data_IF_689761795122
#
_entry.id   IF_689761795122
#
_cell.length_a   1.000
_cell.length_b   1.000
_cell.length_c   1.000
_cell.angle_alpha   90.00
_cell.angle_beta   90.00
_cell.angle_gamma   90.00
#
_symmetry.space_group_name_H-M   'P 1'
#
loop_
_entity.id
_entity.type
_entity.pdbx_description
1 polymer ?
#
# COMPACT_ATOMS: atom_id res chain seq x y z
N UNK A 1 -66.05 -45.39 -43.21
CA UNK A 1 -65.55 -45.91 -44.05
C UNK A 1 -64.32 -45.88 -43.31
N UNK A 2 -64.31 -47.00 -42.42
CA UNK A 2 -62.95 -46.84 -41.29
C UNK A 2 -61.77 -47.13 -41.80
N UNK A 3 -60.66 -46.75 -40.85
CA UNK A 3 -59.37 -46.99 -41.72
C UNK A 3 -58.20 -46.29 -40.01
N UNK A 4 -57.68 -47.78 -39.23
CA UNK A 4 -56.97 -47.48 -38.46
C UNK A 4 -55.68 -46.69 -39.02
N UNK A 5 -54.71 -46.39 -38.36
CA UNK A 5 -53.28 -46.57 -37.76
C UNK A 5 -52.97 -45.76 -36.65
N UNK A 6 -52.52 -46.39 -35.85
CA UNK A 6 -51.72 -46.36 -34.46
C UNK A 6 -50.41 -45.64 -34.59
N UNK A 7 -50.66 -44.73 -33.42
CA UNK A 7 -49.02 -43.83 -33.10
C UNK A 7 -48.61 -44.24 -31.87
N UNK A 8 -47.09 -44.88 -31.71
CA UNK A 8 -46.13 -45.07 -30.52
C UNK A 8 -46.61 -43.76 -29.51
N UNK A 9 -46.56 -44.00 -28.38
CA UNK A 9 -46.17 -42.74 -27.09
C UNK A 9 -44.63 -43.01 -27.33
N UNK A 10 -44.00 -41.35 -26.86
CA UNK A 10 -42.62 -41.11 -26.64
C UNK A 10 -42.09 -41.83 -25.24
N UNK A 11 -41.04 -42.00 -25.59
CA UNK A 11 -40.23 -42.51 -23.90
C UNK A 11 -40.10 -41.09 -22.86
N UNK A 12 -40.18 -41.53 -21.26
CA UNK A 12 -40.13 -40.55 -20.50
C UNK A 12 -38.77 -39.71 -20.84
N UNK A 13 -39.00 -38.51 -20.10
CA UNK A 13 -37.46 -37.50 -20.23
C UNK A 13 -36.80 -38.20 -18.75
N UNK A 14 -35.31 -38.35 -18.72
CA UNK A 14 -34.89 -38.16 -17.26
C UNK A 14 -34.46 -36.75 -17.47
N UNK A 15 -34.50 -36.82 -15.92
CA UNK A 15 -34.63 -35.48 -15.13
C UNK A 15 -32.72 -35.03 -15.11
N UNK A 16 -32.85 -34.13 -15.75
CA UNK A 16 -31.55 -33.30 -15.50
C UNK A 16 -31.08 -32.97 -13.99
N UNK A 17 -30.11 -33.33 -13.69
CA UNK A 17 -29.06 -32.84 -12.85
C UNK A 17 -28.50 -31.65 -12.53
N UNK A 18 -29.47 -30.60 -11.95
CA UNK A 18 -28.81 -29.37 -12.19
C UNK A 18 -27.47 -29.21 -11.03
N UNK A 19 -26.37 -29.65 -11.88
CA UNK A 19 -25.05 -28.94 -11.28
C UNK A 19 -24.88 -27.86 -10.79
N UNK A 20 -25.49 -27.41 -9.69
CA UNK A 20 -25.58 -26.42 -8.95
C UNK A 20 -23.49 -25.99 -8.65
N UNK A 21 -23.09 -24.89 -9.78
CA UNK A 21 -21.88 -24.30 -9.71
C UNK A 21 -21.89 -23.50 -8.49
N UNK A 22 -21.17 -24.11 -7.54
CA UNK A 22 -20.83 -23.31 -6.18
C UNK A 22 -19.92 -22.21 -6.70
N UNK A 23 -20.03 -21.28 -7.11
CA UNK A 23 -19.20 -20.14 -7.32
C UNK A 23 -18.62 -19.28 -6.22
N UNK A 24 -17.44 -20.00 -5.86
CA UNK A 24 -16.76 -19.39 -4.58
C UNK A 24 -16.31 -18.25 -4.91
N UNK A 25 -17.08 -17.12 -4.46
CA UNK A 25 -16.41 -15.56 -4.18
C UNK A 25 -15.16 -15.50 -4.28
N UNK A 26 -14.12 -14.99 -4.86
CA UNK A 26 -13.06 -14.68 -4.85
C UNK A 26 -12.10 -14.21 -3.58
N UNK A 27 -13.54 -13.09 -2.91
CA UNK A 27 -13.48 -12.48 -2.13
C UNK A 27 -13.51 -12.87 -0.50
N UNK A 28 -13.22 -12.85 0.30
CA UNK A 28 -13.59 -13.09 1.68
C UNK A 28 -13.97 -12.08 2.19
N UNK A 29 -15.05 -11.60 2.85
CA UNK A 29 -15.69 -10.66 4.20
C UNK A 29 -14.54 -10.82 5.39
N UNK A 30 -13.61 -10.05 5.88
CA UNK A 30 -13.06 -10.17 7.23
C UNK A 30 -13.92 -9.04 8.16
N UNK A 31 -13.34 -9.21 9.45
CA UNK A 31 -14.03 -8.80 10.59
C UNK A 31 -14.13 -7.76 10.25
N UNK A 32 -15.14 -6.92 10.94
CA UNK A 32 -15.51 -5.33 10.66
C UNK A 32 -14.05 -4.61 11.69
N UNK A 33 -13.87 -3.52 10.66
CA UNK A 33 -12.70 -2.39 11.54
C UNK A 33 -13.50 -2.00 12.64
N UNK A 34 -12.43 -1.94 14.42
CA UNK A 34 -13.11 -1.37 14.95
C UNK A 34 -13.64 0.32 14.99
N UNK A 35 -13.25 0.94 14.06
CA UNK A 35 -13.33 2.25 13.65
C UNK A 35 -13.42 2.59 11.81
N UNK A 36 -14.34 3.48 11.61
CA UNK A 36 -14.12 3.70 9.89
C UNK A 36 -12.96 4.12 10.07
N UNK A 37 -12.33 3.90 9.06
CA UNK A 37 -10.99 4.11 8.21
C UNK A 37 -11.46 4.64 6.95
N UNK A 38 -11.14 5.98 7.04
CA UNK A 38 -10.54 6.50 5.75
C UNK A 38 -9.16 7.16 5.14
N UNK A 39 -8.92 6.59 3.56
CA UNK A 39 -7.55 7.12 3.27
C UNK A 39 -6.57 6.66 4.38
N UNK A 40 -6.38 5.46 5.08
CA UNK A 40 -5.52 4.60 6.17
C UNK A 40 -4.35 4.09 5.92
N UNK A 41 -3.40 4.31 5.68
CA UNK A 41 -1.93 3.69 4.95
C UNK A 41 -2.11 2.71 6.14
N UNK A 42 -1.67 1.00 5.30
CA UNK A 42 -1.40 -0.13 5.97
C UNK A 42 0.12 -0.68 5.11
N UNK A 43 0.35 -1.35 6.35
CA UNK A 43 1.52 -1.64 6.66
C UNK A 43 1.60 -3.35 7.03
N UNK A 44 2.10 -4.24 5.96
CA UNK A 44 2.29 -5.89 6.14
C UNK A 44 3.74 -6.13 6.69
N UNK A 45 3.26 -6.77 8.15
CA UNK A 45 4.35 -6.98 8.52
C UNK A 45 4.28 -8.73 9.06
N UNK A 46 4.78 -9.99 8.49
CA UNK A 46 4.71 -11.22 8.98
C UNK A 46 3.05 -11.74 8.74
N UNK A 47 2.11 -11.94 9.72
CA UNK A 47 0.57 -11.90 10.10
C UNK A 47 0.05 -10.79 10.35
N UNK A 48 0.71 -9.86 10.42
CA UNK A 48 0.23 -8.60 10.72
C UNK A 48 -0.38 -7.81 9.16
N UNK A 49 -1.27 -6.89 9.60
CA UNK A 49 -1.77 -5.50 9.13
C UNK A 49 -1.30 -4.63 9.97
N UNK A 50 -0.42 -3.90 9.32
CA UNK A 50 -0.49 -2.55 10.38
C UNK A 50 -1.28 -1.22 9.64
N UNK A 51 -2.48 -0.56 10.49
CA UNK A 51 -2.92 0.31 9.95
C UNK A 51 -3.09 1.40 11.08
N UNK A 52 -2.20 2.20 10.38
CA UNK A 52 -1.48 3.95 10.24
C UNK A 52 -2.06 4.93 10.25
N UNK A 53 -3.31 5.20 11.31
CA UNK A 53 -4.08 6.61 10.96
C UNK A 53 -5.10 6.54 10.17
N UNK A 54 -5.50 7.99 9.24
CA UNK A 54 -6.34 8.00 8.53
C UNK A 54 -6.85 9.72 8.34
N UNK A 55 -7.69 9.42 7.94
CA UNK A 55 -8.39 11.35 7.23
C UNK A 55 -9.22 11.41 8.74
N UNK A 56 -8.68 12.43 9.82
CA UNK A 56 -9.66 12.63 11.20
C UNK A 56 -9.16 11.46 11.95
N UNK A 57 -8.27 10.56 11.79
CA UNK A 57 -8.00 9.46 12.56
C UNK A 57 -6.79 9.11 13.15
N UNK A 58 -6.06 9.14 14.30
CA UNK A 58 -4.95 9.44 14.93
C UNK A 58 -4.73 8.03 15.27
N UNK A 59 -5.44 7.03 15.46
CA UNK A 59 -5.27 5.93 16.04
C UNK A 59 -4.58 4.56 15.05
N UNK A 60 -3.82 3.98 16.07
CA UNK A 60 -2.98 2.91 14.91
C UNK A 60 -3.57 1.82 15.64
N UNK A 61 -3.65 0.47 14.48
CA UNK A 61 -3.76 -0.84 14.90
C UNK A 61 -3.06 -1.90 14.73
N UNK A 62 -2.80 -2.94 15.01
CA UNK A 62 -2.55 -4.32 14.32
C UNK A 62 -3.46 -5.18 14.41
N UNK A 63 -3.68 -5.63 13.06
CA UNK A 63 -4.74 -6.65 13.04
C UNK A 63 -4.13 -7.96 12.31
N UNK A 64 -4.42 -9.17 13.02
CA UNK A 64 -3.52 -10.25 12.58
C UNK A 64 -4.59 -11.36 12.01
N UNK A 65 -4.17 -11.50 10.66
CA UNK A 65 -4.35 -12.42 9.77
C UNK A 65 -5.27 -13.51 10.39
N UNK A 66 -3.98 -14.26 11.14
CA UNK A 66 -4.33 -15.73 11.24
C UNK A 66 -5.29 -15.25 12.66
N UNK A 67 -5.38 -15.01 13.49
CA UNK A 67 -6.68 -14.89 14.38
C UNK A 67 -7.61 -13.80 14.19
N UNK A 68 -8.11 -12.67 12.82
CA UNK A 68 -9.20 -12.15 12.83
C UNK A 68 -9.03 -11.19 14.21
N UNK A 69 -8.55 -10.64 13.94
CA UNK A 69 -8.41 -9.78 15.50
C UNK A 69 -7.82 -8.12 15.44
N UNK A 70 -8.13 -7.71 15.58
CA UNK A 70 -7.38 -6.19 15.80
C UNK A 70 -6.43 -6.09 17.52
N UNK A 71 -5.43 -5.19 17.53
CA UNK A 71 -5.01 -4.43 18.67
C UNK A 71 -4.48 -2.90 18.26
N UNK A 72 -5.07 -2.69 19.78
CA UNK A 72 -4.19 -0.85 19.35
C UNK A 72 -2.67 -0.85 19.73
N UNK A 73 -1.84 -0.20 18.54
CA UNK A 73 -0.80 0.27 18.75
C UNK A 73 -0.83 1.23 19.86
N UNK A 74 -1.05 2.61 19.07
CA UNK A 74 -0.82 4.46 19.37
C UNK A 74 -1.33 5.16 18.84
N UNK A 75 -1.35 6.47 18.80
CA UNK A 75 -1.80 7.26 18.37
C UNK A 75 -0.49 8.28 17.66
N UNK A 76 -1.04 8.66 16.67
CA UNK A 76 -0.19 9.51 16.23
C UNK A 76 -0.53 11.10 17.07
N UNK A 77 1.46 11.70 17.02
CA UNK A 77 0.69 13.04 17.99
C UNK A 77 -0.16 13.44 17.31
N UNK A 78 -1.27 14.78 18.14
CA UNK A 78 -1.74 15.35 18.12
C UNK A 78 -2.04 16.75 17.50
N UNK A 79 -1.09 17.39 16.97
CA UNK A 79 -0.71 18.57 16.42
C UNK A 79 -0.56 17.91 14.93
N UNK A 80 -0.71 16.34 14.41
CA UNK A 80 -0.05 16.00 13.52
C UNK A 80 -1.47 15.83 12.22
N UNK A 81 -1.72 16.41 11.07
CA UNK A 81 -2.66 16.21 10.71
C UNK A 81 -2.00 15.39 9.31
N UNK A 82 -3.09 14.40 8.81
CA UNK A 82 -3.26 13.42 8.23
C UNK A 82 -3.37 13.28 7.21
N UNK A 83 -4.10 14.11 6.63
CA UNK A 83 -4.93 14.53 5.39
C UNK A 83 -3.19 14.57 4.44
N UNK A 84 -3.34 13.52 3.72
CA UNK A 84 -1.96 13.35 2.47
C UNK A 84 -0.92 13.40 3.27
N UNK A 85 -0.96 11.79 3.93
CA UNK A 85 -0.16 10.74 4.42
C UNK A 85 0.64 9.95 3.80
N UNK A 86 1.68 9.36 3.96
CA UNK A 86 2.39 8.51 3.31
C UNK A 86 3.02 7.66 4.54
N UNK A 87 3.18 6.06 4.38
CA UNK A 87 3.65 5.58 5.79
C UNK A 87 4.34 4.18 4.55
N UNK A 88 6.07 3.81 4.87
CA UNK A 88 6.76 3.00 4.67
C UNK A 88 7.58 2.04 5.67
N UNK A 89 7.68 1.28 4.88
CA UNK A 89 8.76 0.35 5.97
C UNK A 89 10.20 0.54 5.16
N UNK A 90 10.98 0.61 6.57
CA UNK A 90 12.24 1.22 6.06
C UNK A 90 13.36 -0.14 6.19
N UNK A 91 13.10 -0.67 7.44
CA UNK A 91 14.17 -1.89 7.69
C UNK A 91 13.10 -2.95 8.54
N UNK A 92 13.69 -4.00 8.47
CA UNK A 92 13.29 -5.53 9.36
C UNK A 92 14.34 -5.92 9.86
N UNK A 93 14.38 -6.03 11.56
CA UNK A 93 15.06 -6.85 12.01
C UNK A 93 14.09 -7.82 12.54
N UNK A 94 14.54 -9.34 12.65
CA UNK A 94 13.88 -9.97 13.40
C UNK A 94 12.47 -10.41 14.50
N UNK A 95 12.51 -9.40 15.32
CA UNK A 95 11.40 -8.76 16.00
C UNK A 95 10.74 -7.26 15.79
N UNK A 96 11.94 -6.36 15.37
CA UNK A 96 11.50 -4.58 15.09
C UNK A 96 11.34 -4.46 13.97
N UNK A 97 10.58 -3.85 13.39
CA UNK A 97 10.30 -2.97 12.04
C UNK A 97 10.62 -1.18 12.06
N UNK A 98 11.35 -0.63 11.13
CA UNK A 98 10.79 0.59 11.67
C UNK A 98 9.81 1.68 10.32
N UNK A 99 9.20 2.00 10.71
CA UNK A 99 8.21 2.62 10.06
C UNK A 99 8.19 4.13 9.56
N UNK A 100 8.22 4.60 8.87
CA UNK A 100 8.09 6.25 8.25
C UNK A 100 7.50 6.14 8.30
N UNK A 101 6.64 7.74 8.81
CA UNK A 101 5.39 8.51 7.86
C UNK A 101 5.60 9.63 7.83
N UNK A 102 5.45 10.60 6.84
CA UNK A 102 5.55 11.87 6.67
C UNK A 102 4.30 12.25 5.47
N UNK A 103 4.27 13.17 5.47
CA UNK A 103 2.86 13.92 4.65
C UNK A 103 2.47 15.37 4.95
N UNK A 104 1.31 15.49 4.81
CA UNK A 104 1.14 17.23 5.20
C UNK A 104 0.35 17.54 4.01
N UNK A 105 -0.62 18.44 4.39
CA UNK A 105 -1.13 19.29 3.42
C UNK A 105 -0.86 20.27 3.22
N UNK A 106 -1.00 21.06 1.66
CA UNK A 106 -0.14 22.51 1.40
C UNK A 106 -0.28 23.54 2.60
N UNK A 107 0.52 24.34 2.86
CA UNK A 107 0.24 25.49 3.69
C UNK A 107 0.03 24.91 4.98
N UNK A 108 -0.12 23.87 5.41
CA UNK A 108 -0.02 22.74 6.46
C UNK A 108 1.33 22.30 6.98
N UNK A 109 1.47 22.55 8.84
CA UNK A 109 2.98 21.87 9.14
C UNK A 109 3.22 20.46 8.55
N UNK A 110 3.82 19.94 7.95
CA UNK A 110 4.53 18.78 7.66
C UNK A 110 4.81 17.98 8.42
N UNK A 111 5.04 16.65 8.15
CA UNK A 111 5.42 15.51 9.56
C UNK A 111 6.47 14.75 9.06
N UNK A 112 7.45 14.35 9.74
CA UNK A 112 8.12 13.12 9.66
C UNK A 112 8.09 12.60 10.98
N UNK A 113 8.23 11.07 10.73
CA UNK A 113 7.88 10.52 12.42
C UNK A 113 8.06 9.27 11.83
N UNK A 114 9.24 8.75 12.90
CA UNK A 114 9.69 7.32 13.20
C UNK A 114 9.07 6.34 14.12
N UNK A 115 8.16 5.09 13.72
CA UNK A 115 7.99 4.50 14.66
C UNK A 115 9.43 3.16 14.80
N UNK A 116 9.67 2.85 15.77
CA UNK A 116 10.11 1.37 16.01
C UNK A 116 8.75 0.15 16.59
N UNK A 117 8.28 -0.58 15.32
CA UNK A 117 7.46 -1.73 15.84
C UNK A 117 7.52 -2.29 16.65
N UNK A 118 7.36 -3.11 17.58
CA UNK A 118 7.66 -4.59 17.99
C UNK A 118 5.67 -5.00 18.16
N UNK A 119 5.69 -6.41 17.91
CA UNK A 119 4.69 -7.11 17.75
C UNK A 119 3.58 -6.70 18.77
N UNK A 120 2.36 -6.75 18.73
CA UNK A 120 1.50 -6.06 19.85
C UNK A 120 1.24 -7.90 20.06
N UNK A 121 1.55 -8.98 19.41
CA UNK A 121 0.64 -10.25 19.65
C UNK A 121 1.81 -11.04 20.30
N UNK A 122 2.90 -10.56 20.54
CA UNK A 122 4.34 -11.64 21.29
C UNK A 122 3.20 -12.25 22.59
N UNK A 123 4.29 -12.70 23.37
CA UNK A 123 3.78 -13.22 24.62
C UNK A 123 4.36 -12.74 25.76
N UNK A 124 3.61 -12.53 27.07
CA UNK A 124 4.65 -11.04 27.99
C UNK A 124 5.67 -11.73 28.66
N UNK A 125 5.88 -12.75 28.41
CA UNK A 125 7.21 -13.72 29.01
C UNK A 125 8.49 -13.37 28.64
N UNK A 126 8.67 -12.33 27.40
CA UNK A 126 9.44 -11.95 26.67
C UNK A 126 9.64 -10.03 27.24
N UNK A 127 8.82 -9.50 27.78
CA UNK A 127 8.37 -8.13 28.34
C UNK A 127 9.78 -7.45 29.06
N UNK A 128 10.11 -8.91 29.91
CA UNK A 128 11.71 -8.50 30.48
C UNK A 128 12.91 -7.81 30.25
N UNK A 129 12.99 -8.27 28.73
CA UNK A 129 14.25 -7.76 28.07
C UNK A 129 14.08 -6.43 27.39
N UNK A 130 12.76 -6.22 27.27
CA UNK A 130 12.25 -4.74 26.42
C UNK A 130 12.34 -3.61 27.37
N UNK A 131 13.55 -3.34 27.45
CA UNK A 131 14.23 -1.79 27.69
C UNK A 131 13.05 -0.95 28.25
N UNK A 132 13.08 -0.19 29.18
CA UNK A 132 11.45 0.48 29.58
C UNK A 132 12.16 1.94 29.26
N UNK A 133 13.50 1.92 28.72
CA UNK A 133 14.28 2.61 28.14
C UNK A 133 13.76 3.35 26.13
N UNK A 134 13.78 2.33 25.84
CA UNK A 134 13.44 2.19 23.83
C UNK A 134 11.67 2.77 24.28
N UNK A 135 11.78 4.18 23.17
CA UNK A 135 10.50 4.26 22.74
C UNK A 135 9.65 3.12 21.67
N UNK A 136 9.49 2.35 22.22
CA UNK A 136 8.98 1.42 20.78
C UNK A 136 7.17 1.56 20.82
N UNK A 137 6.67 1.28 19.89
CA UNK A 137 5.15 1.22 19.22
C UNK A 137 4.68 2.55 19.52
N UNK A 138 5.57 3.60 19.36
CA UNK A 138 5.04 5.19 19.31
C UNK A 138 5.75 5.83 18.59
N UNK A 139 4.87 6.75 17.87
CA UNK A 139 5.66 8.09 16.93
C UNK A 139 6.67 9.01 17.52
N UNK A 140 7.95 9.00 16.82
CA UNK A 140 8.69 9.91 17.35
C UNK A 140 9.31 10.79 15.95
N UNK A 141 9.11 12.29 16.28
CA UNK A 141 9.99 13.03 15.61
C UNK A 141 11.06 13.20 15.08
N UNK A 142 12.04 12.96 13.66
CA UNK A 142 12.87 12.71 13.38
C UNK A 142 13.82 14.70 13.09
N UNK A 143 14.74 14.57 14.08
CA UNK A 143 15.64 15.60 14.31
C UNK A 143 16.59 16.12 13.78
N UNK A 144 17.09 17.07 13.62
CA UNK A 144 18.96 16.94 13.20
C UNK A 144 19.90 17.23 14.05
N UNK A 145 20.99 17.45 14.49
CA UNK A 145 21.91 17.64 15.12
C UNK A 145 21.68 18.79 15.98
N UNK A 146 20.49 19.48 15.40
CA UNK A 146 20.69 21.13 15.61
C UNK A 146 19.17 21.22 16.43
N UNK A 147 18.32 20.11 16.68
CA UNK A 147 16.87 19.15 16.85
C UNK A 147 15.91 20.74 16.04
N UNK A 148 16.40 20.73 15.10
CA UNK A 148 15.16 20.78 13.97
C UNK A 148 14.53 20.15 13.29
N UNK A 149 13.24 19.80 13.56
CA UNK A 149 12.68 19.00 12.81
C UNK A 149 13.06 18.57 10.75
N UNK A 150 13.17 17.05 10.93
CA UNK A 150 13.70 16.96 9.93
C UNK A 150 12.55 16.43 8.47
N UNK A 151 12.34 17.56 7.69
CA UNK A 151 11.27 17.68 6.83
C UNK A 151 10.82 16.89 5.44
N UNK A 152 10.17 15.96 5.10
CA UNK A 152 10.14 15.59 4.17
C UNK A 152 9.44 15.51 3.25
N UNK A 153 9.86 16.88 2.16
CA UNK A 153 8.70 17.62 1.18
C UNK A 153 9.03 18.86 1.54
N UNK A 154 8.32 20.00 0.04
CA UNK A 154 8.99 21.17 0.48
C UNK A 154 7.56 21.75 0.51
N UNK A 155 7.69 23.15 1.12
CA UNK A 155 6.21 23.96 1.52
C UNK A 155 5.28 24.20 0.89
N UNK A 156 5.36 24.11 -0.66
CA UNK A 156 4.31 23.97 -1.60
C UNK A 156 3.74 23.16 -2.26
N UNK A 157 4.64 21.76 -2.37
CA UNK A 157 4.27 20.87 -2.11
C UNK A 157 2.68 20.08 -1.66
N UNK A 158 1.76 19.33 -2.78
CA UNK A 158 0.86 19.44 -2.33
C UNK A 158 0.77 17.54 -2.31
N UNK A 159 0.90 17.37 -1.07
CA UNK A 159 1.51 15.94 -0.68
C UNK A 159 -0.24 15.24 -0.24
N UNK A 160 -1.89 15.46 -0.72
CA UNK A 160 -2.76 15.14 -1.06
C UNK A 160 -2.68 13.65 -1.90
N UNK A 161 -2.79 12.66 -1.18
CA UNK A 161 -3.10 10.87 -1.79
C UNK A 161 -1.23 11.23 -2.34
N UNK A 162 -0.46 11.47 -1.45
CA UNK A 162 1.06 10.98 -1.87
C UNK A 162 1.45 9.30 -1.57
N UNK A 163 2.27 9.02 -2.09
CA UNK A 163 2.43 7.47 -2.29
C UNK A 163 3.58 7.38 -2.65
N UNK A 164 4.51 6.40 -1.86
CA UNK A 164 5.67 6.09 -1.67
C UNK A 164 6.43 4.41 -1.55
N UNK A 165 7.43 4.80 -1.83
CA UNK A 165 8.16 3.24 -2.11
C UNK A 165 9.66 3.69 -1.88
N UNK A 166 9.78 2.27 -0.92
CA UNK A 166 11.96 2.04 -0.53
C UNK A 166 12.11 1.78 -1.81
N UNK A 167 13.27 2.03 -2.20
CA UNK A 167 14.10 1.52 -3.04
C UNK A 167 15.92 1.97 -3.08
N UNK A 168 16.42 1.84 -4.58
CA UNK A 168 17.99 2.19 -3.90
C UNK A 168 18.67 1.24 -3.99
N UNK A 169 19.78 0.52 -4.68
CA UNK A 169 21.11 -0.73 -4.16
C UNK A 169 20.78 -1.12 -3.04
N UNK A 170 21.01 -0.24 -2.27
CA UNK A 170 20.88 0.14 -0.57
C UNK A 170 19.89 0.15 0.54
N UNK A 171 18.12 0.23 -0.37
CA UNK A 171 17.20 0.83 0.21
C UNK A 171 17.76 2.14 1.06
N UNK A 172 18.08 2.86 0.55
CA UNK A 172 18.24 3.89 0.51
C UNK A 172 17.46 5.00 0.00
N UNK A 173 16.83 5.13 -1.17
CA UNK A 173 15.94 6.13 -2.00
C UNK A 173 14.55 5.51 -1.48
N UNK A 174 13.67 6.55 -1.12
CA UNK A 174 12.70 6.63 -1.36
C UNK A 174 11.91 7.68 -2.63
N UNK A 175 11.22 7.16 -3.33
CA UNK A 175 11.01 7.18 -4.44
C UNK A 175 9.27 7.70 -3.71
N UNK A 176 8.96 9.16 -3.92
CA UNK A 176 7.86 10.15 -3.96
C UNK A 176 7.09 10.12 -4.87
N UNK A 177 5.32 9.50 -5.06
CA UNK A 177 4.99 10.40 -6.12
C UNK A 177 3.71 11.29 -5.47
N UNK A 178 3.55 12.06 -6.37
CA UNK A 178 2.36 13.06 -5.46
C UNK A 178 1.86 14.07 -6.43
N UNK A 179 0.68 14.80 -5.85
CA UNK A 179 -0.26 15.91 -6.57
C UNK A 179 1.34 16.93 -7.46
N UNK A 180 0.48 17.52 -8.79
CA UNK A 180 -0.53 16.74 -9.61
C UNK A 180 0.14 15.74 -10.21
N UNK A 181 1.37 15.47 -11.05
CA UNK A 181 1.91 14.51 -11.81
C UNK A 181 3.47 14.47 -11.75
N UNK A 182 3.77 14.96 -9.84
CA UNK A 182 4.96 15.11 -9.61
C UNK A 182 5.47 13.35 -9.32
N UNK A 183 7.11 12.98 -9.43
CA UNK A 183 7.73 11.95 -8.44
C UNK A 183 9.22 12.57 -8.20
N UNK A 184 9.69 12.59 -7.28
CA UNK A 184 11.01 12.64 -6.48
C UNK A 184 11.41 11.92 -5.69
N UNK A 185 13.19 11.52 -5.69
CA UNK A 185 14.14 10.54 -5.29
C UNK A 185 14.46 11.36 -4.20
N UNK A 186 14.34 11.26 -3.10
CA UNK A 186 14.64 11.48 -1.77
C UNK A 186 15.72 10.81 -1.11
N UNK A 187 17.19 10.67 -0.48
CA UNK A 187 17.91 9.97 -0.12
C UNK A 187 17.52 10.24 1.37
N UNK A 188 17.41 8.66 2.03
CA UNK A 188 17.56 8.78 3.34
C UNK A 188 18.61 8.36 4.34
N UNK A 189 19.69 8.23 3.03
CA UNK A 189 20.82 8.29 4.03
C UNK A 189 21.37 9.90 4.36
N UNK A 190 21.35 11.00 2.81
CA UNK A 190 21.62 12.15 3.36
C UNK A 190 20.88 13.00 3.61
N UNK A 191 19.32 12.82 3.86
CA UNK A 191 18.10 13.49 3.99
C UNK A 191 18.12 14.58 2.99
N UNK A 192 18.01 14.26 1.51
CA UNK A 192 18.54 15.43 0.55
C UNK A 192 17.41 14.84 -0.35
N UNK A 193 16.91 15.73 -1.48
CA UNK A 193 16.15 16.00 -2.90
C UNK A 193 17.15 15.40 -3.87
N UNK A 194 17.41 13.67 -4.45
CA UNK A 194 18.09 13.95 -5.96
C UNK A 194 17.74 14.74 -6.79
N UNK A 195 16.82 14.15 -7.37
CA UNK A 195 15.50 14.28 -8.63
C UNK A 195 14.69 14.70 -8.26
N UNK A 196 13.59 15.56 -9.01
CA UNK A 196 12.36 15.55 -9.69
C UNK A 196 12.61 15.26 -10.96
N UNK A 197 10.91 15.00 -11.22
CA UNK A 197 10.29 14.72 -12.88
C UNK A 197 8.79 14.83 -12.74
N UNK A 198 8.36 14.86 -13.56
CA UNK A 198 6.78 14.87 -14.07
C UNK A 198 6.66 13.73 -14.77
N UNK A 199 5.67 12.50 -13.97
CA UNK A 199 4.99 11.79 -14.90
C UNK A 199 3.88 11.87 -16.35
N UNK A 200 4.77 11.10 -17.65
CA UNK A 200 4.03 11.29 -18.61
C UNK A 200 2.62 11.11 -18.55
N UNK A 201 1.78 11.79 -17.54
CA UNK A 201 0.25 11.21 -17.52
C UNK A 201 -0.83 12.43 -18.08
N UNK A 202 -1.88 12.28 -18.92
CA UNK A 202 -2.59 13.40 -19.17
C UNK A 202 -3.51 13.44 -17.52
N UNK A 203 -3.93 11.90 -16.70
CA UNK A 203 -4.73 12.10 -15.33
C UNK A 203 -3.63 12.92 -14.29
N UNK A 204 -4.53 13.68 -13.51
CA UNK A 204 -3.91 13.81 -12.63
C UNK A 204 -3.82 12.68 -11.46
N UNK A 205 -2.75 12.48 -10.65
CA UNK A 205 -1.96 11.78 -9.97
C UNK A 205 -2.50 12.06 -8.19
N UNK A 206 -3.22 11.34 -7.59
CA UNK A 206 -3.14 11.09 -6.28
C UNK A 206 -4.12 10.29 -5.75
N UNK A 207 -3.85 9.26 -4.49
CA UNK A 207 -4.10 8.36 -3.85
C UNK A 207 -4.47 7.39 -5.02
N UNK A 208 -3.24 7.31 -5.92
CA UNK A 208 -2.77 5.91 -6.93
C UNK A 208 -2.65 4.88 -5.89
N UNK A 209 -2.33 3.94 -7.07
CA UNK A 209 -1.60 2.79 -7.06
C UNK A 209 -0.03 3.01 -6.73
N UNK A 210 0.55 2.73 -6.29
CA UNK A 210 2.49 3.26 -6.61
C UNK A 210 3.00 1.97 -5.57
N UNK A 211 3.89 1.35 -6.62
CA UNK A 211 4.38 -0.58 -5.86
C UNK A 211 5.60 -0.25 -6.61
N UNK A 212 6.45 -0.72 -5.81
CA UNK A 212 8.09 -1.38 -6.21
C UNK A 212 8.02 -2.86 -7.00
N UNK A 213 8.60 -2.96 -7.57
CA UNK A 213 8.74 -4.62 -8.23
C UNK A 213 9.90 -5.17 -8.01
N UNK A 214 9.99 -5.86 -6.76
CA UNK A 214 10.87 -6.34 -6.16
C UNK A 214 10.96 -7.77 -6.89
N UNK A 215 11.69 -8.21 -8.08
CA UNK A 215 11.88 -9.49 -8.45
C UNK A 215 13.64 -9.93 -8.39
N UNK A 216 13.37 -11.34 -7.90
CA UNK A 216 14.70 -12.22 -7.67
C UNK A 216 15.37 -12.54 -8.84
N UNK A 217 14.99 -11.51 -9.95
CA UNK A 217 15.72 -11.53 -11.18
C UNK A 217 16.23 -10.33 -11.93
N UNK A 218 16.10 -9.30 -11.12
CA UNK A 218 16.98 -7.88 -11.44
C UNK A 218 18.03 -8.52 -11.44
N UNK A 219 18.54 -8.37 -12.76
CA UNK A 219 20.33 -8.81 -13.11
C UNK A 219 20.91 -7.33 -12.73
N UNK A 220 20.52 -6.21 -12.81
CA UNK A 220 21.27 -4.71 -11.85
C UNK A 220 20.45 -4.31 -11.03
N UNK A 221 21.51 -4.53 -9.31
CA UNK A 221 20.62 -4.00 -8.08
C UNK A 221 20.51 -2.44 -8.42
N UNK A 222 21.25 -1.60 -9.38
CA UNK A 222 21.19 0.03 -9.43
C UNK A 222 19.63 0.05 -10.56
N UNK A 223 18.66 -0.38 -10.75
CA UNK A 223 17.67 -0.37 -11.72
C UNK A 223 16.71 -0.84 -11.00
N UNK A 224 15.76 0.62 -10.65
CA UNK A 224 14.99 0.51 -9.54
C UNK A 224 13.30 0.31 -10.89
N UNK A 225 12.75 -0.50 -10.86
CA UNK A 225 11.65 -1.05 -11.44
C UNK A 225 10.65 -0.55 -10.62
N UNK A 226 9.44 0.35 -10.85
CA UNK A 226 8.08 0.55 -10.48
C UNK A 226 6.94 0.45 -11.17
N UNK A 227 5.40 0.39 -10.60
CA UNK A 227 4.27 0.37 -11.33
C UNK A 227 3.81 1.06 -10.51
N UNK A 228 2.90 1.96 -11.42
CA UNK A 228 1.83 3.18 -11.26
C UNK A 228 0.81 3.17 -11.87
N UNK A 229 -0.18 2.96 -11.76
CA UNK A 229 -1.91 3.18 -11.92
C UNK A 229 -2.82 4.26 -10.74
N UNK A 230 -3.27 4.97 -12.41
CA UNK A 230 -4.11 5.63 -11.28
C UNK A 230 -5.37 6.30 -12.60
N UNK A 231 -6.89 5.55 -12.58
CA UNK A 231 -7.63 5.93 -14.18
C UNK A 231 -7.04 5.56 -14.78
N UNK A 232 -7.03 6.11 -16.07
CA UNK A 232 -6.57 5.51 -17.38
C UNK A 232 -5.11 5.46 -17.69
N UNK A 233 -4.36 6.13 -16.58
CA UNK A 233 -2.89 6.08 -16.38
C UNK A 233 -2.39 4.57 -15.85
N UNK A 234 -1.70 3.92 -16.65
CA UNK A 234 -0.54 2.37 -16.57
C UNK A 234 0.76 3.07 -16.61
N UNK A 235 1.56 3.33 -15.68
CA UNK A 235 3.11 3.33 -16.18
C UNK A 235 4.19 2.66 -15.42
N UNK A 236 5.00 1.86 -16.37
CA UNK A 236 5.99 1.05 -15.78
C UNK A 236 7.06 2.28 -15.79
N UNK A 237 7.82 2.09 -14.45
CA UNK A 237 8.93 3.47 -14.08
C UNK A 237 9.93 2.54 -13.47
N UNK A 238 11.01 3.30 -14.69
CA UNK A 238 12.30 2.42 -14.11
C UNK A 238 13.19 3.70 -13.98
N UNK A 239 13.88 3.69 -12.62
CA UNK A 239 15.13 4.49 -12.24
C UNK A 239 16.48 4.19 -12.62
N UNK A 240 16.95 4.81 -12.78
CA UNK A 240 18.89 4.39 -12.71
C UNK A 240 19.14 5.15 -11.93
N UNK A 241 19.81 4.30 -10.94
CA UNK A 241 20.85 5.02 -9.41
C UNK A 241 21.82 5.63 -10.52
N UNK A 242 22.99 5.13 -10.89
CA UNK A 242 24.07 5.48 -11.47
C UNK A 242 24.12 6.96 -12.29
N UNK A 243 22.95 6.58 -13.93
CA UNK A 243 22.56 7.89 -14.12
C UNK A 243 21.92 8.86 -13.69
N UNK A 244 21.34 8.90 -12.39
CA UNK A 244 19.89 9.45 -12.42
C UNK A 244 19.11 9.91 -12.94
N UNK A 245 18.69 9.25 -13.90
CA UNK A 245 17.50 9.26 -15.00
C UNK A 245 16.45 8.37 -14.90
N UNK A 246 15.35 8.96 -14.99
CA UNK A 246 13.79 8.00 -15.25
C UNK A 246 13.77 7.84 -16.53
N UNK A 247 13.27 6.46 -16.56
CA UNK A 247 12.65 5.59 -18.15
C UNK A 247 10.52 5.54 -17.66
N UNK A 248 10.24 6.12 -18.54
CA UNK A 248 8.88 5.81 -18.72
C UNK A 248 7.89 4.84 -19.49
N UNK A 249 7.33 3.84 -19.04
CA UNK A 249 6.76 2.94 -20.33
C UNK A 249 5.13 3.08 -20.45
N UNK A 250 4.18 3.62 -20.83
CA UNK A 250 3.15 3.22 -20.85
C UNK A 250 2.63 1.63 -20.99
N UNK A 251 2.08 1.60 -19.64
CA UNK A 251 0.92 0.35 -19.61
C UNK A 251 -0.54 0.64 -20.05
N UNK A 252 -1.02 -0.78 -20.58
CA UNK A 252 -2.30 -0.83 -21.03
C UNK A 252 -3.23 -1.16 -19.25
N UNK A 253 -4.02 -0.16 -19.33
CA UNK A 253 -5.16 -0.47 -17.85
C UNK A 253 -6.50 -0.83 -18.75
N UNK A 254 -6.71 -2.00 -17.94
CA UNK A 254 -8.34 -2.92 -18.19
C UNK A 254 -9.18 -1.66 -17.50
N UNK A 255 -10.65 -1.95 -18.71
CA UNK A 255 -11.61 -0.88 -18.38
C UNK A 255 -11.94 -1.03 -16.68
N UNK A 256 -12.06 -2.11 -16.24
CA UNK A 256 -12.61 -2.47 -14.58
C UNK A 256 -11.75 -1.13 -13.69
N UNK A 257 -9.99 -1.44 -13.62
CA UNK A 257 -9.08 -0.62 -13.07
C UNK A 257 -9.47 0.67 -13.04
N UNK A 258 -9.87 1.44 -15.05
CA UNK A 258 -9.60 2.69 -14.87
C UNK A 258 -10.54 3.63 -14.73
N UNK A 259 -11.88 3.10 -13.68
CA UNK A 259 -12.93 3.91 -13.50
C UNK A 259 -12.27 4.48 -11.86
N UNK A 260 -11.72 3.89 -11.19
CA UNK A 260 -11.30 3.89 -9.52
C UNK A 260 -9.89 4.73 -10.15
N UNK A 261 -10.01 5.80 -9.00
CA UNK A 261 -9.22 6.87 -8.73
C UNK A 261 -8.24 7.22 -7.62
N UNK A 262 -8.87 6.48 -6.55
CA UNK A 262 -8.57 6.18 -5.03
C UNK A 262 -8.31 4.45 -5.14
N UNK A 263 -7.18 4.73 -4.82
CA UNK A 263 -6.70 2.99 -4.07
C UNK A 263 -5.92 2.72 -2.83
N UNK A 264 -7.01 1.66 -1.83
CA UNK A 264 -6.48 1.44 -1.11
C UNK A 264 -5.72 -0.29 -1.34
N UNK A 265 -4.68 -0.18 -0.98
CA UNK A 265 -3.55 -1.58 -1.08
C UNK A 265 -2.76 -1.94 -0.13
N UNK A 266 -2.18 -3.35 0.20
CA UNK A 266 -1.16 -3.68 0.77
C UNK A 266 -0.16 -4.75 0.40
N UNK A 267 1.10 -4.47 -0.64
CA UNK A 267 1.76 -5.67 -0.70
C UNK A 267 2.09 -6.51 0.48
N UNK A 268 1.42 -7.63 0.08
CA UNK A 268 1.56 -8.92 0.99
C UNK A 268 3.01 -9.82 0.92
N UNK A 269 3.94 -9.85 -0.42
CA UNK A 269 5.52 -10.24 -0.27
C UNK A 269 5.74 -8.88 -1.16
N UNK A 270 6.59 -9.59 -1.37
CA UNK A 270 7.79 -8.81 -2.78
C UNK A 270 7.17 -8.94 -3.94
N UNK A 271 6.48 -9.96 -4.39
CA UNK A 271 5.94 -10.49 -5.19
C UNK A 271 4.52 -10.14 -5.41
N UNK A 272 3.81 -9.94 -4.43
CA UNK A 272 2.07 -10.13 -3.96
C UNK A 272 1.36 -8.83 -3.90
N UNK A 273 1.18 -7.92 -4.48
CA UNK A 273 -0.06 -6.48 -3.95
C UNK A 273 -1.35 -6.95 -3.75
N UNK A 274 -2.05 -7.48 -2.79
CA UNK A 274 -3.69 -7.32 -2.83
C UNK A 274 -4.25 -6.01 -2.71
N UNK A 275 -4.70 -5.55 -3.62
CA UNK A 275 -5.48 -4.67 -3.74
C UNK A 275 -6.56 -4.53 -2.98
N UNK A 276 -6.57 -4.25 -1.39
CA UNK A 276 -7.60 -3.91 -0.18
C UNK A 276 -8.53 -2.89 -0.61
N UNK A 277 -9.89 -3.22 -1.26
CA UNK A 277 -10.60 -1.96 -1.84
C UNK A 277 -11.21 -2.02 0.04
N UNK A 278 -11.15 -1.01 0.49
CA UNK A 278 -12.14 -0.63 1.71
C UNK A 278 -13.34 0.13 1.26
N UNK A 279 -13.80 -0.59 0.24
CA UNK A 279 -15.46 -0.31 -0.39
C UNK A 279 -15.49 -0.82 -1.22
N UNK A 280 -15.45 -2.42 -0.88
CA UNK A 280 -16.52 -3.57 -1.50
C UNK A 280 -15.90 -4.19 -2.81
N UNK A 281 -14.88 -4.66 -3.43
CA UNK A 281 -14.93 -5.16 -4.29
C UNK A 281 -12.94 -5.32 -4.84
N UNK A 282 -12.61 -6.34 -4.10
CA UNK A 282 -11.16 -6.33 -4.27
C UNK A 282 -10.71 -6.72 -5.98
N UNK A 283 -9.81 -5.93 -6.77
CA UNK A 283 -9.36 -6.88 -7.96
C UNK A 283 -8.11 -7.11 -8.12
N UNK A 284 -7.86 -8.75 -7.99
CA UNK A 284 -6.40 -8.70 -8.28
C UNK A 284 -5.93 -8.28 -9.35
N UNK A 285 -4.77 -7.50 -9.35
CA UNK A 285 -3.89 -7.23 -10.33
C UNK A 285 -2.61 -8.80 -10.26
N UNK A 286 -2.78 -9.62 -10.73
CA UNK A 286 -2.24 -10.39 -10.99
C UNK A 286 -0.48 -10.06 -12.14
N UNK A 287 0.56 -9.86 -11.58
CA UNK A 287 1.41 -10.11 -12.35
C UNK A 287 1.36 -11.24 -12.94
N UNK A 288 1.33 -12.09 -14.15
CA UNK A 288 0.95 -13.27 -15.02
C UNK A 288 2.04 -12.22 -15.82
N UNK A 289 3.82 -12.06 -16.19
CA UNK A 289 4.37 -12.34 -17.74
C UNK A 289 5.80 -12.39 -16.85
#
# INVERSE_FOLDING_TARGET
MANRNTRQKPPKEQTKQDQHLITSSPFQSLKDLPIPLDQSQCVSHKHEILICGGYSQSDCYSYHTLKDEYKFICKYPSDVSLNGHCVVKLADDDNVITLLSFGGYPFSNKHTLLMKYVSVWGNENNNNEINKSNKYNQWISVIDDHDHPLIIGRYHDPYQGVRAVIGGSKNHLLFITYFKKGISVYDLSTYQFIKHETLPTDNLIYYHCFVSKSGNGQKNKKINEMLLFCQKTGLSIEYDEDNNTFQFHKLPVCDDIALFFKYAYVCINEQSCSLVEMVGKVVSALSQN
#
